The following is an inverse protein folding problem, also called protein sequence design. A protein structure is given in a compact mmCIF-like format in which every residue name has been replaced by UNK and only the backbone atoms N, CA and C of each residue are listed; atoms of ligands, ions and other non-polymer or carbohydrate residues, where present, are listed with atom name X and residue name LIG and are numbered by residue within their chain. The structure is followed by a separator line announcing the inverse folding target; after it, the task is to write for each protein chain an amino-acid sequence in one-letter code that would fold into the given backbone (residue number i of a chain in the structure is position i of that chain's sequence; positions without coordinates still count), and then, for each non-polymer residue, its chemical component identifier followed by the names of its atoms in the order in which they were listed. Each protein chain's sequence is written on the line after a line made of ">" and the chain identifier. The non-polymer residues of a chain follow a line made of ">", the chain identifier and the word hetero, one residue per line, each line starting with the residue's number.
data_IF_866918919319
#
_entry.id   IF_866918919319
#
_cell.length_a   1.000
_cell.length_b   1.000
_cell.length_c   1.000
_cell.angle_alpha   90.00
_cell.angle_beta   90.00
_cell.angle_gamma   90.00
#
_symmetry.space_group_name_H-M   'P 1'
#
loop_
_entity.id
_entity.type
_entity.pdbx_description
1 polymer ?
#
# COMPACT_ATOMS: atom_id res chain seq x y z
N UNK A 1 -0.85 -4.14 6.71
CA UNK A 1 0.36 -3.54 6.10
C UNK A 1 1.18 -2.82 7.22
N UNK A 2 2.24 -3.18 7.13
CA UNK A 2 3.19 -2.62 7.82
C UNK A 2 4.15 -1.68 6.67
N UNK A 3 4.58 0.06 6.93
CA UNK A 3 5.11 0.47 5.96
C UNK A 3 6.92 -0.19 6.42
N UNK A 4 7.14 -0.13 5.38
CA UNK A 4 8.99 -0.84 5.58
C UNK A 4 9.98 0.40 4.54
N UNK A 5 10.63 0.59 5.15
CA UNK A 5 11.86 1.65 4.73
C UNK A 5 12.68 0.63 3.98
N UNK A 6 12.75 0.97 2.86
CA UNK A 6 13.93 0.27 1.78
C UNK A 6 14.81 1.39 1.28
N UNK A 7 15.94 0.87 1.82
CA UNK A 7 17.10 1.62 0.96
C UNK A 7 17.76 1.02 -0.09
N UNK A 8 18.08 1.85 -1.43
CA UNK A 8 18.81 1.29 -2.66
C UNK A 8 19.75 1.98 -2.91
N UNK A 9 21.15 1.41 -3.13
CA UNK A 9 21.98 2.26 -3.57
C UNK A 9 21.97 2.42 -4.77
N UNK A 10 22.33 3.07 -5.32
CA UNK A 10 22.14 4.13 -6.92
C UNK A 10 23.60 3.62 -7.43
N UNK A 11 24.33 4.93 -6.69
CA UNK A 11 25.88 4.47 -7.02
C UNK A 11 26.67 4.20 -5.99
N UNK A 12 28.05 3.96 -6.47
CA UNK A 12 27.84 3.40 -7.90
C UNK A 12 27.48 2.25 -8.51
N UNK A 13 27.21 2.35 -9.78
CA UNK A 13 26.32 1.61 -10.69
C UNK A 13 26.99 -0.12 -10.39
N UNK A 14 26.31 -1.08 -9.64
CA UNK A 14 26.76 -2.00 -9.65
C UNK A 14 26.94 -2.99 -10.75
N UNK A 15 27.49 -3.54 -10.99
CA UNK A 15 27.93 -4.97 -11.77
C UNK A 15 26.68 -5.33 -12.68
N UNK A 16 25.97 -5.42 -13.53
CA UNK A 16 24.77 -5.65 -14.30
C UNK A 16 23.60 -6.97 -13.16
N UNK A 17 25.21 -7.85 -12.85
CA UNK A 17 24.69 -9.30 -11.98
C UNK A 17 23.85 -8.76 -10.60
N UNK A 18 24.81 -7.59 -10.05
CA UNK A 18 24.63 -7.64 -8.77
C UNK A 18 23.41 -6.53 -8.52
N UNK A 19 22.74 -6.05 -9.78
CA UNK A 19 21.25 -5.35 -9.87
C UNK A 19 20.46 -6.19 -10.63
N UNK A 20 20.46 -7.38 -10.98
CA UNK A 20 20.07 -8.85 -11.25
C UNK A 20 19.48 -9.17 -9.96
N UNK A 21 20.51 -9.39 -9.43
CA UNK A 21 20.37 -9.67 -8.00
C UNK A 21 19.53 -9.66 -6.87
N UNK A 22 19.65 -8.28 -6.76
CA UNK A 22 19.09 -7.29 -5.83
C UNK A 22 17.58 -7.16 -6.29
N UNK A 23 17.44 -7.01 -7.47
CA UNK A 23 16.00 -6.60 -7.87
C UNK A 23 15.15 -7.86 -7.75
N UNK A 24 15.44 -8.99 -7.52
CA UNK A 24 14.54 -10.27 -7.70
C UNK A 24 14.24 -10.61 -8.61
N UNK A 25 14.69 -10.32 -9.63
CA UNK A 25 14.75 -10.92 -10.99
C UNK A 25 15.06 -12.11 -11.59
N UNK A 26 15.91 -13.15 -10.80
CA UNK A 26 15.97 -14.10 -11.02
C UNK A 26 14.68 -15.31 -11.25
N UNK A 27 14.02 -14.52 -10.62
CA UNK A 27 13.07 -16.29 -10.52
C UNK A 27 12.03 -16.36 -11.69
N UNK A 28 12.00 -15.64 -12.34
CA UNK A 28 11.16 -15.44 -13.54
C UNK A 28 11.94 -15.61 -14.88
N UNK A 29 13.40 -15.77 -15.46
CA UNK A 29 14.08 -15.98 -16.27
C UNK A 29 13.89 -17.61 -16.95
N UNK A 30 13.62 -18.01 -16.31
CA UNK A 30 13.75 -19.88 -16.86
C UNK A 30 13.43 -19.56 -18.55
N UNK A 31 13.00 -18.66 -18.68
CA UNK A 31 12.59 -18.72 -20.61
C UNK A 31 13.85 -17.92 -21.24
N UNK A 32 14.57 -17.53 -20.99
CA UNK A 32 15.72 -16.51 -21.63
C UNK A 32 17.25 -17.04 -22.20
N UNK A 33 17.00 -18.30 -21.89
CA UNK A 33 18.43 -19.01 -21.97
C UNK A 33 18.21 -20.14 -23.33
N UNK A 34 16.91 -19.81 -24.31
CA UNK A 34 16.99 -20.65 -25.52
C UNK A 34 16.71 -19.85 -26.81
N UNK A 35 16.86 -18.28 -26.17
CA UNK A 35 17.42 -17.84 -27.75
C UNK A 35 18.69 -16.78 -28.18
N UNK A 36 19.37 -18.12 -28.34
CA UNK A 36 20.52 -17.44 -29.04
C UNK A 36 20.25 -16.92 -30.06
N UNK A 37 19.56 -15.26 -29.77
CA UNK A 37 19.51 -14.33 -30.92
C UNK A 37 20.68 -13.87 -31.85
N UNK A 38 20.96 -14.74 -32.58
CA UNK A 38 22.17 -14.30 -33.46
C UNK A 38 22.15 -13.30 -34.12
N UNK A 39 21.34 -12.46 -33.92
CA UNK A 39 20.90 -11.01 -34.55
C UNK A 39 22.26 -10.16 -34.78
N UNK A 40 23.15 -9.65 -35.60
CA UNK A 40 23.95 -8.32 -35.16
C UNK A 40 23.35 -7.31 -34.47
N UNK A 41 23.47 -6.92 -33.30
CA UNK A 41 22.80 -5.71 -32.93
C UNK A 41 23.93 -4.08 -33.43
N UNK A 42 23.20 -3.80 -34.05
CA UNK A 42 23.32 -2.65 -34.81
C UNK A 42 23.18 -1.22 -34.21
N UNK A 43 24.34 -0.92 -33.44
CA UNK A 43 24.28 0.94 -32.72
C UNK A 43 24.40 1.73 -33.27
N UNK A 44 23.36 2.94 -33.66
CA UNK A 44 23.62 4.37 -34.42
C UNK A 44 23.17 5.06 -33.19
N UNK A 45 24.10 6.30 -32.64
CA UNK A 45 25.32 6.39 -33.61
C UNK A 45 26.37 5.39 -33.53
N UNK A 46 27.03 5.45 -32.15
CA UNK A 46 28.02 4.71 -31.96
C UNK A 46 27.78 3.66 -30.93
N UNK A 47 28.36 2.41 -30.10
CA UNK A 47 28.01 2.32 -29.39
C UNK A 47 29.06 2.79 -27.62
N UNK A 48 29.47 3.89 -27.59
CA UNK A 48 30.73 4.43 -27.38
C UNK A 48 29.71 5.31 -26.82
N UNK A 49 29.10 6.02 -27.59
CA UNK A 49 28.70 7.55 -27.80
C UNK A 49 27.31 7.17 -26.88
N UNK A 50 26.31 6.25 -26.77
CA UNK A 50 25.24 5.58 -26.23
C UNK A 50 25.65 5.07 -24.63
N UNK A 51 26.99 4.38 -25.00
CA UNK A 51 27.23 3.96 -23.17
C UNK A 51 27.85 5.65 -22.07
N UNK A 52 28.17 6.39 -22.94
CA UNK A 52 28.58 7.90 -22.24
C UNK A 52 26.77 8.32 -21.80
N UNK A 53 25.80 8.41 -22.66
CA UNK A 53 24.37 8.94 -21.81
C UNK A 53 23.80 8.30 -21.19
N UNK A 54 23.84 6.80 -21.37
CA UNK A 54 22.99 5.70 -20.95
C UNK A 54 23.10 5.55 -19.38
N UNK A 55 24.22 6.11 -18.26
CA UNK A 55 24.12 6.45 -16.73
C UNK A 55 23.34 7.71 -16.49
N UNK A 56 23.35 8.57 -16.94
CA UNK A 56 22.37 9.70 -17.05
C UNK A 56 21.00 9.40 -17.10
N UNK A 57 20.76 8.51 -18.25
CA UNK A 57 19.61 8.16 -18.61
C UNK A 57 18.95 7.33 -17.39
N UNK A 58 19.98 6.02 -16.98
CA UNK A 58 19.33 5.28 -15.75
C UNK A 58 19.22 5.67 -14.48
N UNK A 59 19.72 6.74 -13.98
CA UNK A 59 19.68 7.39 -12.87
C UNK A 59 18.39 8.35 -12.94
N UNK A 60 18.21 8.84 -13.88
CA UNK A 60 17.15 9.70 -13.83
C UNK A 60 15.57 8.83 -14.08
N UNK A 61 15.82 7.85 -14.84
CA UNK A 61 15.06 6.37 -14.52
C UNK A 61 14.41 6.22 -13.17
N UNK A 62 16.00 5.68 -12.47
CA UNK A 62 15.80 5.38 -10.90
C UNK A 62 15.19 6.48 -9.88
N UNK A 63 15.35 7.55 -10.26
CA UNK A 63 14.82 8.76 -9.24
C UNK A 63 13.13 8.61 -9.43
N UNK A 64 13.11 8.84 -10.71
CA UNK A 64 11.40 8.80 -10.80
C UNK A 64 10.89 7.77 -10.30
N UNK A 65 11.46 6.36 -11.01
CA UNK A 65 10.70 5.25 -9.71
C UNK A 65 10.46 5.51 -8.77
N UNK A 66 11.83 5.52 -7.77
CA UNK A 66 11.39 5.81 -6.48
C UNK A 66 10.39 6.88 -6.01
N UNK A 67 10.27 7.83 -6.72
CA UNK A 67 9.51 9.08 -6.57
C UNK A 67 8.14 8.39 -6.09
N UNK A 68 7.64 7.52 -7.47
CA UNK A 68 6.47 7.16 -7.88
C UNK A 68 6.12 5.81 -7.09
N UNK A 69 6.95 5.12 -6.87
CA UNK A 69 6.86 4.32 -5.76
C UNK A 69 6.77 4.37 -4.17
N UNK A 70 7.20 5.93 -3.71
CA UNK A 70 7.01 6.19 -2.78
C UNK A 70 5.46 6.79 -2.16
N UNK A 71 5.20 8.07 -3.46
CA UNK A 71 3.92 8.33 -3.68
C UNK A 71 2.55 7.06 -3.96
N UNK A 72 2.99 6.29 -4.93
CA UNK A 72 2.23 4.76 -4.59
C UNK A 72 2.07 4.31 -3.19
N UNK A 73 2.84 4.33 -2.48
CA UNK A 73 2.72 3.31 -1.34
C UNK A 73 2.33 4.47 0.03
N UNK A 74 2.66 5.32 -0.18
CA UNK A 74 1.61 6.89 0.60
C UNK A 74 0.24 6.78 0.57
N UNK A 75 -0.18 6.47 -0.93
CA UNK A 75 -1.65 6.66 -1.24
C UNK A 75 -2.23 5.11 -0.62
N UNK A 76 -1.47 4.07 -0.80
CA UNK A 76 -2.06 2.92 -0.72
C UNK A 76 -2.53 2.39 1.24
N UNK A 77 -1.06 3.49 1.93
CA UNK A 77 -1.29 3.05 3.40
C UNK A 77 -2.35 3.98 3.50
N UNK A 78 -2.78 5.36 3.57
CA UNK A 78 -3.67 6.05 3.44
C UNK A 78 -4.82 5.61 3.31
N UNK A 79 -5.39 4.69 2.29
CA UNK A 79 -6.28 3.89 1.68
C UNK A 79 -6.72 2.76 2.53
N UNK A 80 -5.92 2.36 3.53
CA UNK A 80 -5.83 1.16 4.66
C UNK A 80 -6.30 1.82 5.58
N UNK A 81 -5.48 2.75 5.92
CA UNK A 81 -6.27 3.63 7.04
C UNK A 81 -7.22 3.96 7.60
N UNK A 82 -7.69 4.96 5.57
CA UNK A 82 -9.20 5.20 6.45
C UNK A 82 -10.60 4.06 5.81
N UNK A 83 -9.87 3.16 5.14
CA UNK A 83 -10.34 1.70 5.51
C UNK A 83 -10.75 1.37 6.87
N UNK A 84 -9.86 1.02 7.62
CA UNK A 84 -9.85 0.64 9.11
C UNK A 84 -10.83 1.66 9.71
N UNK A 85 -10.33 3.27 9.63
CA UNK A 85 -11.22 3.99 10.32
C UNK A 85 -12.77 3.93 9.89
N UNK A 86 -13.20 3.89 9.08
CA UNK A 86 -14.15 3.39 8.31
C UNK A 86 -14.83 2.63 9.32
N UNK A 87 -14.47 1.38 9.22
CA UNK A 87 -15.07 -0.08 9.59
C UNK A 87 -15.08 -0.09 11.41
N UNK A 88 -14.14 1.00 11.63
CA UNK A 88 -14.16 1.34 13.35
C UNK A 88 -15.53 2.13 13.59
N UNK A 89 -15.64 2.77 12.63
CA UNK A 89 -16.73 4.30 13.06
C UNK A 89 -17.88 3.00 12.92
N UNK A 90 -18.20 2.62 11.85
CA UNK A 90 -19.52 1.45 11.78
C UNK A 90 -19.53 0.70 13.08
N UNK A 91 -19.01 0.32 13.59
CA UNK A 91 -18.49 -0.61 14.74
C UNK A 91 -19.64 0.16 15.79
N UNK A 92 -18.89 1.49 15.91
CA UNK A 92 -18.85 2.42 17.03
C UNK A 92 -20.39 2.42 16.95
N UNK A 93 -20.83 3.22 16.06
CA UNK A 93 -22.11 3.71 15.20
C UNK A 93 -23.19 2.35 15.91
N UNK A 94 -22.81 1.02 15.76
CA UNK A 94 -24.22 -0.11 15.93
C UNK A 94 -23.88 -0.55 17.64
N UNK A 95 -23.02 -0.18 17.88
CA UNK A 95 -22.48 0.04 19.57
C UNK A 95 -23.14 0.72 20.00
N UNK A 96 -23.66 1.94 19.96
CA UNK A 96 -24.31 3.13 20.24
C UNK A 96 -25.61 3.20 20.30
N UNK A 97 -26.15 2.71 18.88
CA UNK A 97 -27.50 2.08 18.84
C UNK A 97 -28.14 1.14 19.95
N UNK A 98 -27.52 0.24 19.77
CA UNK A 98 -27.42 -0.71 21.42
C UNK A 98 -27.34 0.06 21.90
N UNK A 99 -27.07 0.57 22.60
CA UNK A 99 -26.66 1.31 24.12
C UNK A 99 -28.02 2.13 24.28
N UNK A 100 -28.19 3.02 23.17
CA UNK A 100 -29.14 3.69 23.18
C UNK A 100 -30.29 2.69 23.01
N UNK A 101 -30.81 1.97 22.16
CA UNK A 101 -32.38 1.06 22.41
C UNK A 101 -32.35 0.39 23.83
N UNK A 102 -31.40 -0.04 24.65
CA UNK A 102 -31.23 -0.13 25.77
C UNK A 102 -31.78 0.72 26.91
N UNK A 103 -31.16 1.42 27.10
CA UNK A 103 -31.39 2.91 27.68
C UNK A 103 -32.44 3.78 27.24
N UNK A 104 -33.33 3.55 26.44
CA UNK A 104 -35.10 3.77 26.10
C UNK A 104 -35.60 2.85 26.36
N UNK A 105 -35.42 1.42 26.44
CA UNK A 105 -35.91 0.67 27.06
C UNK A 105 -36.10 1.08 28.73
N UNK A 106 -35.00 0.74 29.16
CA UNK A 106 -34.90 0.89 30.46
C UNK A 106 -35.71 2.24 31.02
N UNK A 107 -36.07 3.47 30.56
CA UNK A 107 -36.38 4.42 31.10
C UNK A 107 -38.04 4.05 30.88
N UNK A 108 -38.47 3.42 29.62
CA UNK A 108 -39.98 3.46 29.51
C UNK A 108 -40.89 2.57 30.37
N UNK A 109 -39.51 1.48 30.67
CA UNK A 109 -39.60 0.68 31.75
C UNK A 109 -39.98 1.25 33.47
N UNK A 110 -39.05 1.91 33.21
CA UNK A 110 -39.05 2.85 34.94
C UNK A 110 -40.48 3.55 35.02
N UNK A 111 -40.96 4.49 33.78
CA UNK A 111 -42.09 5.24 33.98
C UNK A 111 -43.60 4.54 33.98
N UNK A 112 -43.39 3.13 33.29
CA UNK A 112 -44.24 2.38 33.55
C UNK A 112 -44.41 1.99 34.96
N UNK A 113 -43.49 1.59 35.53
CA UNK A 113 -42.97 1.08 36.89
C UNK A 113 -44.09 2.39 37.97
N UNK A 114 -43.11 3.51 37.65
CA UNK A 114 -43.94 4.58 38.48
C UNK A 114 -45.29 4.75 38.46
N UNK A 115 -45.76 4.92 37.32
CA UNK A 115 -46.99 5.12 36.87
C UNK A 115 -48.07 3.87 37.68
N UNK A 116 -47.58 2.65 37.56
CA UNK A 116 -48.22 1.21 38.44
C UNK A 116 -48.11 1.27 39.51
N UNK A 117 -47.16 1.81 40.67
CA UNK A 117 -46.64 2.22 41.83
C UNK A 117 -47.84 3.34 41.99
N UNK A 118 -47.99 4.06 41.63
CA UNK A 118 -49.00 5.69 41.98
C UNK A 118 -50.10 5.06 42.02
N UNK A 119 -50.83 4.50 40.77
CA UNK A 119 -52.15 3.48 40.74
C UNK A 119 -52.55 2.51 41.90
N UNK A 120 -51.30 2.02 42.38
CA UNK A 120 -51.53 1.01 43.47
C UNK A 120 -51.38 1.62 44.83
N UNK A 121 -50.94 2.74 44.82
CA UNK A 121 -51.29 3.95 46.30
C UNK A 121 -52.77 4.45 46.36
N UNK A 122 -53.99 4.79 45.42
CA UNK A 122 -54.97 4.92 45.85
C UNK A 122 -55.71 3.99 46.38
#
# INVERSE_FOLDING_TARGET
>A
LIQKTLTVRVLPILDLQEMIDTLDLKKDHKHVEDLEDNREIKFEPSAPEILEKLPDLFIKEQLYQFIVSAKASEHSARRVAMKNASDNASKLVDSLILKYNKARQAAITQEIVEISAAAASD
#
